data_IF_616672619085
#
_entry.id   IF_616672619085
#
_cell.length_a   1.000
_cell.length_b   1.000
_cell.length_c   1.000
_cell.angle_alpha   90.00
_cell.angle_beta   90.00
_cell.angle_gamma   90.00
#
_symmetry.space_group_name_H-M   'P 1'
#
loop_
_entity.id
_entity.type
_entity.pdbx_description
1 polymer ?
#
# COMPACT_ATOMS: atom_id res chain seq x y z
N UNK A 1 -8.07 -32.60 1.63
CA UNK A 1 -8.65 -31.29 0.52
C UNK A 1 -7.71 -30.49 1.12
N UNK A 2 -6.70 -29.92 1.55
CA UNK A 2 -5.88 -28.96 2.00
C UNK A 2 -4.84 -28.64 0.72
N UNK A 3 -5.21 -29.65 -0.57
CA UNK A 3 -3.95 -29.23 -1.43
C UNK A 3 -4.53 -28.91 -2.58
N UNK A 4 -6.12 -28.77 -2.58
CA UNK A 4 -6.46 -28.61 -3.67
C UNK A 4 -7.24 -26.72 -4.09
N UNK A 5 -6.83 -25.95 -2.28
CA UNK A 5 -6.91 -24.47 -2.39
C UNK A 5 -5.64 -24.07 -2.44
N UNK A 6 -4.20 -24.38 -2.55
CA UNK A 6 -2.53 -24.08 -2.78
C UNK A 6 -3.09 -23.72 -4.41
N UNK A 7 -3.52 -24.72 -5.21
CA UNK A 7 -3.80 -24.97 -6.80
C UNK A 7 -4.43 -23.55 -7.19
N UNK A 8 -5.73 -23.53 -6.87
CA UNK A 8 -6.90 -22.43 -7.07
C UNK A 8 -5.86 -20.80 -7.13
N UNK A 9 -5.56 -20.78 -6.27
CA UNK A 9 -4.73 -19.30 -6.08
C UNK A 9 -3.61 -19.01 -6.60
N UNK A 10 -3.06 -20.39 -7.43
CA UNK A 10 -2.22 -19.93 -8.45
C UNK A 10 -2.51 -19.88 -9.95
N UNK A 11 -3.75 -19.63 -10.19
CA UNK A 11 -3.94 -19.64 -11.25
C UNK A 11 -4.60 -17.99 -11.66
N UNK A 12 -4.40 -17.26 -10.97
CA UNK A 12 -4.96 -15.96 -10.95
C UNK A 12 -3.76 -14.68 -11.03
N UNK A 13 -2.58 -15.10 -10.97
CA UNK A 13 -1.03 -14.18 -11.41
C UNK A 13 -0.56 -15.22 -12.69
N UNK A 14 -0.79 -14.19 -13.79
CA UNK A 14 -0.02 -14.25 -14.69
C UNK A 14 1.48 -14.11 -14.89
N UNK A 15 1.97 -13.20 -13.87
CA UNK A 15 2.97 -13.28 -13.42
C UNK A 15 4.17 -14.57 -13.23
N UNK A 16 4.83 -15.30 -13.87
CA UNK A 16 5.90 -15.69 -13.61
C UNK A 16 6.70 -15.29 -12.14
N UNK A 17 6.88 -15.91 -10.86
CA UNK A 17 7.70 -14.93 -10.57
C UNK A 17 9.61 -15.52 -10.61
N UNK A 18 10.00 -14.51 -10.67
CA UNK A 18 11.43 -15.06 -10.64
C UNK A 18 11.71 -15.34 -9.44
N UNK A 19 12.62 -16.33 -9.12
CA UNK A 19 12.82 -17.29 -8.20
C UNK A 19 14.92 -16.73 -8.36
N UNK A 20 14.99 -15.92 -7.39
CA UNK A 20 16.03 -15.66 -6.18
C UNK A 20 16.27 -15.52 -5.19
N UNK A 21 16.83 -16.23 -4.09
CA UNK A 21 16.21 -16.00 -2.83
C UNK A 21 15.88 -14.90 -1.77
N UNK A 22 15.16 -14.75 -1.73
CA UNK A 22 14.13 -13.38 -0.91
C UNK A 22 14.85 -13.20 0.29
N UNK A 23 14.65 -12.17 1.08
CA UNK A 23 14.77 -11.00 2.05
C UNK A 23 13.41 -11.41 3.16
N UNK A 24 14.05 -11.94 4.10
CA UNK A 24 12.92 -12.19 5.55
C UNK A 24 13.37 -10.89 6.00
N UNK A 25 12.04 -9.59 5.51
CA UNK A 25 12.30 -8.59 6.67
C UNK A 25 11.94 -9.34 8.10
N UNK A 26 12.69 -8.30 8.92
CA UNK A 26 12.06 -8.89 10.16
C UNK A 26 10.64 -8.18 10.42
N UNK A 27 9.96 -8.47 11.85
CA UNK A 27 8.58 -8.60 11.55
C UNK A 27 8.62 -6.97 12.18
N UNK A 28 8.38 -5.79 11.81
CA UNK A 28 8.32 -4.33 12.63
C UNK A 28 9.62 -4.18 13.12
N UNK A 29 10.87 -4.12 12.42
CA UNK A 29 12.01 -3.83 13.83
C UNK A 29 12.07 -2.69 13.62
N UNK A 30 12.55 -1.84 14.88
CA UNK A 30 12.75 -0.74 14.98
C UNK A 30 13.76 0.26 13.76
N UNK A 31 14.17 1.29 13.69
CA UNK A 31 14.83 1.94 12.66
C UNK A 31 16.27 1.47 12.85
N UNK A 32 16.57 0.90 13.88
CA UNK A 32 17.91 0.51 14.60
C UNK A 32 18.36 -0.61 13.74
N UNK A 33 17.06 -1.86 13.97
CA UNK A 33 17.13 -3.17 13.73
C UNK A 33 17.41 -3.46 11.70
N UNK A 34 16.24 -2.79 11.45
CA UNK A 34 16.49 -2.39 10.04
C UNK A 34 17.46 -1.57 9.29
N UNK A 35 18.25 -1.25 10.36
CA UNK A 35 19.92 -0.75 9.66
C UNK A 35 20.79 -1.49 9.56
N UNK A 36 20.86 -2.14 10.76
CA UNK A 36 21.54 -3.43 11.18
C UNK A 36 21.39 -4.27 10.04
N UNK A 37 20.09 -4.64 10.26
CA UNK A 37 19.75 -5.78 8.41
C UNK A 37 20.56 -5.49 7.61
N UNK A 38 20.19 -3.75 7.24
CA UNK A 38 20.73 -3.39 5.84
C UNK A 38 21.97 -3.29 5.83
N UNK A 39 23.13 -3.58 6.63
CA UNK A 39 24.01 -3.61 6.58
C UNK A 39 24.75 -5.19 6.99
N UNK A 40 24.33 -6.08 7.25
CA UNK A 40 24.81 -7.55 7.00
C UNK A 40 24.44 -7.94 5.88
N UNK A 41 23.38 -8.14 5.23
CA UNK A 41 22.51 -8.87 4.05
C UNK A 41 22.52 -8.20 2.76
N UNK A 42 23.68 -7.29 2.96
CA UNK A 42 23.58 -6.58 1.36
C UNK A 42 24.33 -7.21 0.33
N UNK A 43 23.08 -7.52 -0.33
CA UNK A 43 23.84 -8.52 -1.74
C UNK A 43 24.16 -6.91 -2.43
N UNK A 44 25.54 -7.29 -3.23
CA UNK A 44 25.83 -5.85 -4.35
C UNK A 44 24.98 -5.58 -5.27
N UNK A 45 24.18 -4.87 -5.41
CA UNK A 45 23.37 -4.91 -6.31
C UNK A 45 24.24 -3.92 -7.22
N UNK A 46 24.32 -4.40 -8.34
CA UNK A 46 24.64 -4.56 -9.62
C UNK A 46 23.62 -4.77 -11.24
N UNK A 47 22.86 -3.51 -11.23
CA UNK A 47 22.37 -3.25 -12.37
C UNK A 47 21.95 -1.85 -12.39
N UNK A 48 21.75 -1.23 -13.63
CA UNK A 48 21.89 0.42 -13.68
C UNK A 48 20.34 0.88 -13.46
N UNK A 49 20.22 0.83 -11.87
CA UNK A 49 19.47 2.06 -11.87
C UNK A 49 19.74 3.17 -11.53
N UNK A 50 18.75 4.01 -13.10
CA UNK A 50 18.97 5.11 -13.66
C UNK A 50 18.95 5.90 -12.12
N UNK A 51 19.64 6.45 -11.71
CA UNK A 51 20.07 7.23 -10.48
C UNK A 51 19.26 8.69 -10.86
N UNK A 52 18.08 8.78 -10.00
CA UNK A 52 17.59 10.46 -10.19
C UNK A 52 18.31 11.65 -9.55
N UNK A 53 18.89 12.28 -10.04
CA UNK A 53 19.52 13.61 -9.28
C UNK A 53 17.99 14.53 -8.56
N UNK A 54 17.57 15.11 -7.62
CA UNK A 54 17.32 15.89 -7.26
C UNK A 54 17.46 17.54 -7.95
N UNK A 55 16.54 18.44 -8.41
CA UNK A 55 17.19 19.41 -8.75
C UNK A 55 17.28 20.53 -7.66
N UNK A 56 16.77 20.53 -6.44
CA UNK A 56 17.01 21.02 -5.52
C UNK A 56 17.71 20.60 -4.50
N UNK A 57 18.28 21.53 -3.36
CA UNK A 57 18.98 20.44 -2.25
C UNK A 57 17.83 19.35 -1.13
N UNK A 58 17.97 18.39 -0.93
CA UNK A 58 17.49 17.56 0.00
C UNK A 58 17.28 18.54 1.28
N UNK A 59 16.77 18.74 1.95
CA UNK A 59 16.38 18.37 3.40
C UNK A 59 15.48 17.03 4.55
N UNK A 60 16.42 16.62 5.08
CA UNK A 60 15.81 15.11 5.46
C UNK A 60 16.08 15.72 7.42
N UNK A 61 14.91 15.49 8.01
CA UNK A 61 14.95 15.74 9.44
C UNK A 61 15.92 14.57 10.12
N UNK A 62 15.97 15.37 11.17
CA UNK A 62 16.90 14.36 12.39
C UNK A 62 16.43 12.92 12.50
N UNK A 63 15.98 12.08 11.80
CA UNK A 63 15.95 11.05 11.88
C UNK A 63 16.08 10.10 10.37
N UNK A 64 16.38 10.97 9.43
CA UNK A 64 17.07 10.81 8.27
C UNK A 64 15.52 10.59 7.46
N UNK A 65 14.75 11.32 7.51
CA UNK A 65 13.69 11.17 6.87
C UNK A 65 13.02 11.89 5.79
N UNK A 66 12.45 11.93 5.03
CA UNK A 66 12.12 13.18 4.09
C UNK A 66 10.85 12.65 3.69
N UNK A 67 9.24 12.80 4.00
CA UNK A 67 8.09 13.59 4.08
C UNK A 67 8.14 13.31 2.11
N UNK A 68 7.34 12.26 1.37
CA UNK A 68 6.66 12.56 -0.01
C UNK A 68 5.57 12.65 0.12
N UNK A 69 4.68 11.97 0.97
CA UNK A 69 3.21 11.81 0.55
C UNK A 69 2.67 11.69 2.09
N UNK A 70 1.42 12.22 2.15
CA UNK A 70 0.55 12.10 3.57
C UNK A 70 -1.04 11.88 2.83
N UNK A 71 -1.27 10.65 3.47
CA UNK A 71 -2.88 10.79 3.55
C UNK A 71 -3.69 10.11 4.51
N UNK A 72 -5.33 10.90 4.72
CA UNK A 72 -5.94 10.28 5.84
C UNK A 72 -6.87 9.38 5.04
N UNK A 73 -6.59 8.26 4.95
CA UNK A 73 -7.07 6.84 4.16
C UNK A 73 -8.28 6.37 4.89
N UNK A 74 -9.21 6.90 6.05
CA UNK A 74 -10.03 7.00 6.70
C UNK A 74 -11.27 7.83 6.69
N UNK A 75 -10.69 9.02 6.05
CA UNK A 75 -11.40 10.15 6.02
C UNK A 75 -12.25 10.46 4.59
N UNK A 76 -11.19 9.93 3.66
CA UNK A 76 -11.13 9.32 2.03
C UNK A 76 -12.08 8.82 1.74
N UNK A 77 -11.67 7.57 2.38
CA UNK A 77 -12.85 5.86 2.19
C UNK A 77 -14.00 6.48 3.29
N UNK A 78 -15.23 6.06 2.59
CA UNK A 78 -16.66 6.09 3.61
C UNK A 78 -16.57 4.83 4.23
N UNK A 79 -15.84 4.59 5.98
CA UNK A 79 -15.70 3.17 6.49
C UNK A 79 -17.41 3.28 7.20
N UNK A 80 -18.31 4.38 6.98
CA UNK A 80 -19.86 3.67 7.26
C UNK A 80 -20.73 3.37 6.55
N UNK A 81 -21.43 2.57 6.45
CA UNK A 81 -22.11 2.07 4.70
C UNK A 81 -21.33 2.07 2.82
N UNK A 82 -20.38 1.61 2.95
CA UNK A 82 -19.47 2.00 1.84
C UNK A 82 -20.42 1.55 0.77
N UNK A 83 -20.80 2.09 -0.01
CA UNK A 83 -21.99 1.65 -1.07
C UNK A 83 -20.70 1.23 -2.21
N UNK A 84 -21.01 0.77 -3.08
CA UNK A 84 -22.05 -0.45 -2.98
C UNK A 84 -21.75 -2.20 -2.17
N UNK A 85 -20.28 -1.93 -1.40
CA UNK A 85 -20.35 -3.32 -0.20
C UNK A 85 -21.54 -3.63 0.87
N UNK A 86 -22.40 -2.30 0.59
CA UNK A 86 -23.18 -2.31 1.98
C UNK A 86 -24.60 -2.85 1.54
N UNK A 87 -24.77 -2.79 0.57
CA UNK A 87 -26.10 -3.20 -0.24
C UNK A 87 -26.78 -4.71 0.14
N UNK A 88 -25.78 -5.65 0.10
CA UNK A 88 -25.75 -7.31 0.35
C UNK A 88 -26.26 -7.35 1.96
N UNK A 89 -25.84 -6.47 2.58
CA UNK A 89 -25.87 -6.62 4.30
C UNK A 89 -27.53 -6.19 4.41
N UNK A 90 -27.73 -4.99 3.57
CA UNK A 90 -29.17 -4.93 4.17
C UNK A 90 -30.63 -6.31 3.53
N UNK A 91 -29.79 -6.78 2.95
CA UNK A 91 -30.27 -8.39 2.38
C UNK A 91 -30.72 -9.07 3.85
N UNK A 92 -29.74 -9.10 4.48
CA UNK A 92 -29.11 -10.16 5.52
C UNK A 92 -30.40 -10.65 6.38
N UNK A 93 -31.32 -9.53 6.92
CA UNK A 93 -32.49 -9.94 7.84
C UNK A 93 -33.43 -10.60 6.89
N UNK A 94 -33.43 -10.12 5.55
CA UNK A 94 -34.74 -10.53 5.03
C UNK A 94 -34.37 -11.99 4.44
N UNK A 95 -32.82 -12.72 4.34
CA UNK A 95 -32.47 -13.70 4.38
C UNK A 95 -32.75 -14.35 5.46
N UNK A 96 -32.46 -14.03 6.49
CA UNK A 96 -32.50 -15.06 7.55
C UNK A 96 -34.20 -15.03 8.38
N UNK A 97 -35.01 -14.46 8.11
CA UNK A 97 -36.52 -14.28 7.99
C UNK A 97 -36.70 -15.51 7.28
N UNK A 98 -36.71 -15.42 5.63
CA UNK A 98 -36.60 -16.72 4.70
C UNK A 98 -36.02 -18.14 5.43
N UNK A 99 -34.98 -18.36 5.91
CA UNK A 99 -34.09 -19.33 6.57
C UNK A 99 -35.32 -19.73 7.65
N UNK A 100 -35.55 -18.88 8.67
CA UNK A 100 -36.37 -19.25 10.21
C UNK A 100 -37.45 -19.39 10.07
N UNK A 101 -38.16 -18.39 9.46
CA UNK A 101 -40.03 -18.40 9.48
C UNK A 101 -40.56 -19.41 8.20
N UNK A 102 -39.68 -19.24 7.47
CA UNK A 102 -39.90 -20.06 6.03
C UNK A 102 -41.19 -20.21 5.51
N UNK A 103 -41.48 -18.84 5.32
CA UNK A 103 -42.67 -18.28 4.69
C UNK A 103 -43.31 -19.21 3.84
N UNK A 104 -42.66 -19.88 2.68
CA UNK A 104 -43.19 -20.58 1.32
C UNK A 104 -43.07 -22.17 1.61
N UNK A 105 -43.22 -22.64 3.33
CA UNK A 105 -42.60 -23.72 3.56
C UNK A 105 -41.70 -24.48 2.77
N UNK A 106 -40.20 -23.80 2.39
CA UNK A 106 -39.40 -24.80 1.66
C UNK A 106 -38.63 -25.92 2.03
N UNK A 107 -38.27 -26.88 0.98
CA UNK A 107 -37.18 -28.10 1.43
C UNK A 107 -36.13 -27.34 2.54
N UNK A 108 -35.53 -28.31 3.59
CA UNK A 108 -34.73 -27.46 3.85
C UNK A 108 -33.48 -27.09 3.63
N UNK A 109 -33.20 -28.09 2.61
CA UNK A 109 -32.22 -27.28 1.52
C UNK A 109 -32.12 -26.80 1.00
N UNK A 110 -33.60 -25.98 0.61
CA UNK A 110 -33.84 -25.03 -0.47
C UNK A 110 -34.03 -22.99 0.90
N UNK A 111 -34.34 -24.27 2.07
CA UNK A 111 -34.17 -22.74 2.79
C UNK A 111 -32.90 -22.49 3.48
N UNK A 112 -32.02 -23.34 3.41
CA UNK A 112 -30.36 -23.31 4.06
C UNK A 112 -29.46 -21.89 3.04
N UNK A 113 -30.06 -22.10 1.85
CA UNK A 113 -29.76 -21.19 1.05
C UNK A 113 -29.73 -19.39 1.46
N UNK A 114 -30.68 -19.45 1.97
CA UNK A 114 -30.81 -18.48 2.21
C UNK A 114 -29.83 -18.04 3.62
N UNK A 115 -29.97 -18.65 4.67
CA UNK A 115 -28.35 -18.81 5.24
C UNK A 115 -27.22 -18.29 4.65
N UNK A 116 -27.08 -19.14 3.49
CA UNK A 116 -25.74 -19.03 2.94
C UNK A 116 -25.73 -16.94 2.66
N UNK A 117 -26.54 -16.85 1.82
CA UNK A 117 -27.30 -15.72 1.36
C UNK A 117 -26.94 -14.72 2.71
N UNK A 118 -27.44 -14.83 4.15
CA UNK A 118 -26.97 -14.08 4.81
C UNK A 118 -25.60 -13.64 5.22
N UNK A 119 -24.62 -14.77 5.42
CA UNK A 119 -23.35 -15.04 5.35
C UNK A 119 -22.54 -13.99 4.83
N UNK A 120 -22.75 -14.82 3.02
CA UNK A 120 -22.00 -13.73 1.67
C UNK A 120 -22.55 -12.50 1.65
N UNK A 121 -23.77 -12.21 1.93
CA UNK A 121 -24.06 -10.60 1.76
C UNK A 121 -22.81 -10.27 2.96
N UNK A 122 -21.83 -10.21 4.16
CA UNK A 122 -21.30 -9.41 4.59
C UNK A 122 -19.96 -9.50 4.14
N UNK A 123 -19.65 -10.41 3.19
CA UNK A 123 -18.44 -10.61 2.56
C UNK A 123 -18.15 -9.39 1.37
N UNK A 124 -18.41 -8.39 1.25
CA UNK A 124 -17.92 -7.83 0.45
C UNK A 124 -17.57 -6.58 1.47
N UNK A 125 -18.27 -6.25 2.55
CA UNK A 125 -18.18 -5.23 3.13
C UNK A 125 -16.41 -5.15 3.98
N UNK A 126 -16.84 -6.70 4.30
CA UNK A 126 -15.39 -6.98 4.71
C UNK A 126 -13.90 -7.24 3.85
N UNK A 127 -14.25 -7.26 2.67
CA UNK A 127 -13.37 -7.29 2.11
C UNK A 127 -12.72 -5.62 1.71
N UNK A 128 -13.71 -4.59 1.54
CA UNK A 128 -13.83 -3.23 1.77
C UNK A 128 -12.72 -2.45 3.05
N UNK A 129 -13.01 -3.37 3.50
CA UNK A 129 -12.42 -2.96 4.80
C UNK A 129 -11.04 -3.29 4.98
N UNK A 130 -10.83 -4.82 4.62
CA UNK A 130 -9.61 -5.46 4.39
C UNK A 130 -8.58 -4.92 3.55
N UNK A 131 -9.11 -4.12 2.16
CA UNK A 131 -8.94 -3.08 1.47
C UNK A 131 -8.04 -2.09 1.61
N UNK A 132 -8.30 -1.75 2.77
CA UNK A 132 -7.83 0.11 3.38
C UNK A 132 -6.55 -0.44 3.92
N UNK A 133 -5.99 -1.33 4.24
CA UNK A 133 -4.72 -1.14 4.89
C UNK A 133 -3.47 -1.78 4.04
N UNK A 134 -4.23 -1.55 2.44
CA UNK A 134 -3.02 -1.43 1.34
C UNK A 134 -2.69 0.16 0.92
N UNK A 135 -4.04 1.11 1.62
CA UNK A 135 -3.68 2.97 1.01
C UNK A 135 -2.97 2.82 1.77
N UNK A 136 -1.86 3.62 1.48
CA UNK A 136 -0.80 4.34 2.28
C UNK A 136 -1.32 5.45 2.97
N UNK A 137 -0.81 5.38 4.04
CA UNK A 137 -1.03 6.82 4.86
C UNK A 137 0.18 8.38 5.15
N UNK A 138 1.18 7.52 5.21
CA UNK A 138 2.42 8.34 5.04
C UNK A 138 3.61 7.41 3.94
N UNK A 139 4.31 8.16 3.44
CA UNK A 139 5.33 7.71 2.60
C UNK A 139 6.37 8.56 2.83
N UNK A 140 7.85 8.41 3.40
CA UNK A 140 8.77 8.73 4.00
C UNK A 140 10.18 8.34 3.31
N UNK A 141 10.99 9.07 2.11
CA UNK A 141 12.32 8.54 1.43
C UNK A 141 13.07 8.45 2.70
N UNK A 142 13.82 7.51 3.16
CA UNK A 142 14.94 7.50 3.94
C UNK A 142 16.19 7.73 3.31
N UNK A 143 17.36 8.18 4.11
CA UNK A 143 18.66 9.22 3.70
C UNK A 143 19.31 7.68 3.43
N UNK A 144 19.88 7.94 2.39
CA UNK A 144 20.69 6.91 1.06
C UNK A 144 19.94 6.47 -0.21
N UNK A 145 18.46 7.10 0.02
CA UNK A 145 17.97 7.02 -1.50
C UNK A 145 17.05 5.87 -2.39
N UNK A 146 17.09 5.08 -1.24
CA UNK A 146 17.22 3.43 -1.89
C UNK A 146 15.90 2.61 -1.06
N UNK A 147 15.42 3.33 -0.03
CA UNK A 147 14.22 2.78 1.00
C UNK A 147 13.30 3.64 1.26
N UNK A 148 12.18 3.31 1.30
CA UNK A 148 10.64 3.97 1.54
C UNK A 148 10.39 3.54 2.58
N UNK A 149 10.06 4.10 3.98
CA UNK A 149 9.03 3.86 4.88
C UNK A 149 7.87 4.35 4.34
N UNK A 150 7.06 3.25 4.59
CA UNK A 150 6.08 3.01 4.31
C UNK A 150 5.22 3.02 6.01
N UNK A 151 4.07 3.82 6.25
CA UNK A 151 3.30 4.15 7.06
C UNK A 151 1.65 3.43 6.75
N UNK A 152 0.99 2.63 7.11
CA UNK A 152 -0.12 2.27 7.05
C UNK A 152 -0.90 2.24 8.20
N UNK A 153 -2.46 2.19 7.60
CA UNK A 153 -3.19 1.98 9.28
C UNK A 153 -4.64 0.94 8.71
N UNK A 154 -4.65 0.21 10.07
CA UNK A 154 -6.16 -0.54 9.89
C UNK A 154 -7.41 0.21 10.18
N UNK A 155 -8.28 -0.82 9.87
CA UNK A 155 -9.52 0.34 10.74
C UNK A 155 -9.62 0.50 11.95
N UNK A 156 -8.21 -0.26 12.87
CA UNK A 156 -8.77 -0.17 14.43
C UNK A 156 -7.74 1.66 14.53
N UNK A 157 -7.24 2.00 13.60
CA UNK A 157 -6.63 3.31 13.82
C UNK A 157 -5.21 2.61 14.00
N UNK A 158 -4.53 1.59 14.22
CA UNK A 158 -3.38 1.54 14.18
C UNK A 158 -1.96 1.98 13.50
N UNK A 159 -0.94 2.39 12.98
CA UNK A 159 -0.35 3.04 12.37
C UNK A 159 0.51 1.65 12.78
N UNK A 160 0.78 1.07 11.54
CA UNK A 160 2.17 0.28 11.25
C UNK A 160 3.11 0.91 10.31
N UNK A 161 4.06 0.92 10.38
CA UNK A 161 5.68 0.94 9.47
C UNK A 161 6.08 0.17 8.98
N UNK A 162 6.27 -0.14 7.94
CA UNK A 162 6.85 -0.46 6.76
C UNK A 162 8.20 -0.10 5.92
N UNK A 163 9.25 -0.82 5.34
CA UNK A 163 10.25 -0.31 4.63
C UNK A 163 10.18 -1.48 3.18
N UNK A 164 10.43 -0.65 2.18
CA UNK A 164 10.17 -1.06 0.88
C UNK A 164 11.74 -0.52 0.39
N UNK A 165 12.06 -1.14 -0.63
CA UNK A 165 13.16 -0.87 -1.69
C UNK A 165 12.51 -0.43 -2.58
N UNK A 166 12.74 0.70 -3.57
CA UNK A 166 12.80 1.03 -4.49
C UNK A 166 13.08 0.73 -6.11
N UNK A 167 13.74 -0.51 -5.76
CA UNK A 167 13.93 -1.52 -7.06
C UNK A 167 12.90 -2.30 -6.60
N UNK A 168 11.96 -2.86 -6.15
CA UNK A 168 10.83 -3.65 -5.58
C UNK A 168 9.35 -3.05 -6.29
N UNK A 169 9.41 -1.59 -6.75
CA UNK A 169 8.51 -1.34 -7.13
C UNK A 169 8.32 -0.84 -8.33
N UNK A 170 6.76 -1.38 -8.92
CA UNK A 170 6.18 -1.72 -10.11
C UNK A 170 4.85 -0.59 -10.37
N UNK A 171 5.12 0.80 -11.12
CA UNK A 171 4.30 1.25 -11.32
C UNK A 171 2.90 0.54 -11.99
N UNK A 172 1.31 0.86 -11.55
CA UNK A 172 0.45 0.10 -12.77
C UNK A 172 -0.21 1.21 -13.03
N UNK A 173 -1.08 0.78 -13.94
CA UNK A 173 -2.25 1.60 -14.58
C UNK A 173 -3.28 1.35 -14.00
N UNK A 174 -4.20 2.49 -14.06
CA UNK A 174 -5.39 2.67 -13.41
C UNK A 174 -6.73 1.30 -13.37
N UNK A 175 -6.03 0.30 -14.63
CA UNK A 175 -7.06 -0.80 -14.56
C UNK A 175 -5.99 -1.79 -13.44
N UNK A 176 -5.08 -1.38 -13.10
CA UNK A 176 -4.45 -2.38 -12.00
C UNK A 176 -3.74 -3.56 -12.66
N UNK A 177 -2.82 -3.01 -14.28
CA UNK A 177 -2.30 -3.53 -15.41
C UNK A 177 -1.05 -3.20 -15.41
N UNK A 178 -0.04 -4.08 -14.97
CA UNK A 178 1.16 -3.30 -15.51
C UNK A 178 1.96 -2.81 -16.62
N UNK A 179 2.15 -1.52 -16.10
CA UNK A 179 2.45 -0.91 -17.48
C UNK A 179 4.08 -1.34 -17.97
N UNK A 180 3.90 -1.11 -19.56
CA UNK A 180 4.63 -1.83 -20.27
C UNK A 180 6.17 -0.73 -19.51
N UNK A 181 7.76 -1.16 -19.91
CA UNK A 181 8.48 -0.19 -19.10
C UNK A 181 8.48 1.32 -19.61
N UNK A 182 8.36 1.04 -20.93
CA UNK A 182 7.89 2.20 -21.83
C UNK A 182 7.03 3.50 -21.73
N UNK A 183 6.26 2.93 -21.20
CA UNK A 183 5.06 3.64 -20.45
C UNK A 183 4.90 4.31 -19.61
N UNK A 184 5.71 3.45 -18.80
CA UNK A 184 5.66 3.48 -16.98
C UNK A 184 6.84 5.13 -16.70
N UNK A 185 7.64 5.19 -17.65
CA UNK A 185 8.59 6.36 -17.40
C UNK A 185 8.32 7.44 -17.74
N UNK A 186 7.13 7.51 -19.06
CA UNK A 186 6.70 8.91 -19.57
C UNK A 186 5.38 9.36 -18.89
N UNK A 187 4.86 8.48 -18.32
CA UNK A 187 3.42 8.34 -17.83
C UNK A 187 3.26 9.76 -16.38
N UNK A 188 2.79 10.58 -16.60
CA UNK A 188 2.47 11.92 -15.42
C UNK A 188 2.03 11.46 -14.15
N UNK A 189 2.76 11.37 -13.26
CA UNK A 189 2.14 10.95 -11.91
C UNK A 189 1.77 11.81 -11.28
N UNK A 190 2.33 13.27 -10.96
CA UNK A 190 1.59 14.22 -10.80
C UNK A 190 1.49 15.54 -11.72
N UNK A 191 0.33 16.38 -11.34
CA UNK A 191 -0.14 16.98 -11.76
C UNK A 191 0.90 18.71 -12.05
N UNK A 192 0.99 19.83 -12.59
CA UNK A 192 0.79 20.71 -12.94
C UNK A 192 1.11 21.65 -11.20
N UNK A 193 0.55 21.43 -10.70
CA UNK A 193 -0.02 22.00 -9.12
C UNK A 193 0.81 21.31 -7.94
N UNK A 194 1.98 19.93 -8.37
CA UNK A 194 2.34 19.20 -7.69
C UNK A 194 1.53 18.68 -6.47
N UNK A 195 0.25 18.18 -6.76
CA UNK A 195 -0.63 17.11 -6.51
C UNK A 195 -0.99 16.16 -7.66
N UNK A 196 -1.33 14.49 -6.99
CA UNK A 196 -1.72 13.37 -7.49
C UNK A 196 -2.86 13.60 -8.94
N UNK A 197 -2.73 13.32 -10.08
CA UNK A 197 -3.56 13.88 -10.50
C UNK A 197 -4.94 12.58 -10.13
N UNK A 198 -4.42 11.23 -10.11
CA UNK A 198 -5.54 10.41 -9.50
C UNK A 198 -4.60 9.40 -8.47
N UNK A 199 -5.58 8.22 -8.45
CA UNK A 199 -5.00 7.24 -7.81
C UNK A 199 -4.11 6.93 -7.96
N UNK A 200 -2.79 6.39 -7.67
CA UNK A 200 -1.37 5.86 -8.16
C UNK A 200 -1.37 4.39 -7.56
N UNK A 201 -1.16 3.38 -8.26
CA UNK A 201 -1.40 2.17 -8.14
C UNK A 201 0.20 1.49 -8.05
N UNK A 202 0.77 1.00 -6.99
CA UNK A 202 2.37 0.48 -6.80
C UNK A 202 2.40 -1.04 -6.82
N UNK A 203 2.90 -1.99 -7.34
CA UNK A 203 2.79 -3.59 -7.01
C UNK A 203 4.24 -3.03 -6.41
N UNK A 204 4.22 -3.56 -5.67
CA UNK A 204 5.81 -3.96 -4.82
C UNK A 204 6.13 -5.31 -4.38
N UNK A 205 7.08 -6.26 -4.80
CA UNK A 205 7.13 -7.21 -4.67
C UNK A 205 7.09 -8.21 -3.13
N UNK A 206 7.86 -7.34 -2.53
CA UNK A 206 7.95 -7.33 -0.94
C UNK A 206 7.12 -6.18 -0.20
N UNK A 207 6.26 -7.33 0.83
CA UNK A 207 5.37 -5.98 1.75
C UNK A 207 5.58 -6.98 3.09
N UNK A 208 5.60 -6.27 4.11
CA UNK A 208 5.53 -6.44 5.39
C UNK A 208 3.86 -5.84 5.53
N UNK A 209 2.81 -6.80 6.44
CA UNK A 209 2.16 -6.48 6.91
C UNK A 209 1.75 -6.96 8.21
N UNK A 210 1.11 -6.66 8.78
CA UNK A 210 1.03 -6.83 10.24
C UNK A 210 2.23 -8.00 11.23
N UNK A 211 3.43 -7.61 10.54
CA UNK A 211 4.05 -8.72 10.80
C UNK A 211 4.07 -10.33 9.98
N UNK A 212 3.48 -10.38 8.65
CA UNK A 212 3.26 -10.90 7.76
C UNK A 212 4.28 -10.74 6.50
N UNK A 213 5.20 -11.41 5.25
CA UNK A 213 5.68 -11.05 4.64
C UNK A 213 4.60 -11.14 3.26
N UNK A 214 4.12 -10.45 2.78
CA UNK A 214 3.17 -10.36 1.27
C UNK A 214 3.59 -10.96 0.64
N UNK A 215 3.92 -10.72 -1.12
CA UNK A 215 4.11 -11.12 -1.97
C UNK A 215 3.50 -10.45 -2.80
N UNK A 216 3.80 -9.56 -4.05
CA UNK A 216 3.13 -8.93 -4.93
C UNK A 216 1.76 -8.23 -4.36
N UNK A 217 2.49 -7.32 -3.59
CA UNK A 217 1.16 -6.23 -2.79
C UNK A 217 0.43 -5.02 -3.70
N UNK A 218 -0.78 -4.96 -4.03
CA UNK A 218 -0.57 -3.90 -4.83
C UNK A 218 -0.96 -2.30 -3.59
N UNK A 219 -0.20 -1.42 -3.27
CA UNK A 219 -0.53 -0.31 -2.15
C UNK A 219 -1.00 0.39 -3.53
N UNK A 220 -1.73 1.65 -3.02
CA UNK A 220 -2.46 2.61 -2.99
C UNK A 220 -2.13 3.86 -2.73
N UNK A 221 -2.05 4.85 -3.29
CA UNK A 221 -1.37 6.44 -3.49
C UNK A 221 -2.77 7.15 -3.60
N UNK A 222 -3.28 7.45 -2.72
CA UNK A 222 -5.00 8.38 -2.91
C UNK A 222 -5.16 9.49 -3.17
N UNK A 223 -5.59 10.34 -4.18
CA UNK A 223 -5.32 11.07 -5.28
C UNK A 223 -5.70 12.15 -4.06
N UNK A 224 -6.30 12.33 -2.74
CA UNK A 224 -6.93 13.22 -1.73
C UNK A 224 -5.66 13.55 -0.67
N UNK A 225 -4.65 12.49 -0.73
CA UNK A 225 -3.79 12.95 -0.43
C UNK A 225 -2.37 14.17 -0.68
N UNK A 226 -1.96 14.39 0.46
CA UNK A 226 -0.56 15.72 0.18
C UNK A 226 0.46 15.16 0.05
N UNK A 227 0.62 15.36 -1.42
CA UNK A 227 2.32 15.82 -2.11
C UNK A 227 3.06 17.24 -1.36
N UNK A 228 4.75 16.35 -0.83
CA UNK A 228 5.39 17.47 -0.49
C UNK A 228 6.58 17.27 -1.32
N UNK A 229 7.06 16.71 -1.52
CA UNK A 229 8.18 16.57 -3.05
C UNK A 229 7.38 15.77 -4.50
N UNK A 230 7.06 16.92 -4.72
CA UNK A 230 6.43 16.01 -6.06
C UNK A 230 7.66 15.37 -7.46
N UNK A 231 8.42 15.90 -7.50
CA UNK A 231 9.60 15.17 -8.47
C UNK A 231 9.89 14.29 -7.72
N UNK A 232 10.68 13.74 -6.41
CA UNK A 232 11.39 13.15 -5.78
C UNK A 232 10.20 11.85 -5.58
N UNK A 233 8.78 12.31 -5.49
CA UNK A 233 7.67 11.16 -5.27
C UNK A 233 7.54 10.23 -6.79
N UNK A 234 7.89 11.35 -7.78
CA UNK A 234 7.43 10.67 -9.29
C UNK A 234 8.38 10.14 -9.54
N UNK A 235 9.54 10.08 -9.25
CA UNK A 235 10.84 9.81 -9.75
C UNK A 235 11.07 7.78 -8.09
N UNK A 236 10.97 8.21 -7.41
CA UNK A 236 10.34 6.85 -6.37
C UNK A 236 9.55 6.43 -7.29
N UNK A 237 8.24 7.10 -7.18
CA UNK A 237 6.90 5.77 -7.97
C UNK A 237 7.41 4.95 -9.23
N UNK A 238 8.08 5.78 -9.89
CA UNK A 238 8.54 4.61 -11.24
C UNK A 238 9.81 3.87 -11.11
N UNK A 239 10.45 3.55 -9.43
CA UNK A 239 11.54 2.90 -9.29
C UNK A 239 12.97 3.50 -9.33
N UNK A 240 13.20 4.86 -9.68
CA UNK A 240 14.31 5.48 -9.59
C UNK A 240 14.62 5.56 -8.35
N UNK A 241 16.29 5.27 -8.33
CA UNK A 241 17.36 5.68 -6.59
C UNK A 241 16.92 7.01 -6.85
N UNK A 242 17.45 7.81 -5.21
CA UNK A 242 17.25 8.93 -5.50
C UNK A 242 18.87 9.40 -4.90
N UNK A 243 19.53 9.78 -5.63
CA UNK A 243 20.71 10.72 -5.28
C UNK A 243 20.64 11.49 -4.03
N UNK A 244 21.25 11.38 -3.10
CA UNK A 244 20.94 11.73 -1.61
C UNK A 244 22.94 12.18 -1.19
N UNK A 245 23.45 12.41 -2.57
CA UNK A 245 24.59 12.69 -2.28
C UNK A 245 24.94 14.58 -1.63
N UNK A 246 23.75 15.35 -2.23
CA UNK A 246 23.61 16.59 -1.79
C UNK A 246 22.26 16.95 -0.79
N UNK A 247 22.55 17.13 0.22
CA UNK A 247 21.38 16.88 1.16
C UNK A 247 21.69 17.77 2.39
N UNK A 248 21.02 18.61 3.12
CA UNK A 248 20.97 18.91 4.64
C UNK A 248 20.36 18.20 5.83
N UNK A 249 20.76 18.15 6.62
CA UNK A 249 19.98 17.70 7.74
C UNK A 249 19.35 18.36 8.57
N UNK A 250 18.17 19.03 8.95
CA UNK A 250 16.86 20.18 9.97
C UNK A 250 17.40 19.16 10.82
N UNK A 251 18.27 20.15 12.14
CA UNK A 251 18.46 19.55 13.12
C UNK A 251 16.87 20.15 14.17
N UNK A 252 16.13 21.04 13.71
CA UNK A 252 15.51 21.63 14.74
C UNK A 252 14.47 20.80 14.89
N UNK A 253 13.79 20.76 16.06
CA UNK A 253 12.80 20.00 16.48
C UNK A 253 11.37 20.70 16.53
N UNK A 254 10.51 20.76 15.24
CA UNK A 254 9.43 21.06 15.51
C UNK A 254 8.70 19.88 14.93
N UNK A 255 8.44 18.94 15.94
CA UNK A 255 7.44 17.69 16.17
C UNK A 255 6.66 18.22 17.03
N UNK A 256 5.70 19.00 17.14
CA UNK A 256 4.95 19.50 18.15
C UNK A 256 3.21 18.78 18.16
N UNK A 257 2.58 18.14 18.90
CA UNK A 257 1.89 17.35 18.48
C UNK A 257 0.78 17.73 17.15
N UNK A 258 0.35 19.24 17.69
CA UNK A 258 -0.56 19.69 16.72
C UNK A 258 -0.15 20.80 15.94
N UNK A 259 0.89 21.22 15.29
CA UNK A 259 1.72 22.15 14.49
C UNK A 259 1.33 21.77 12.98
N UNK A 260 0.97 22.55 11.80
CA UNK A 260 0.99 22.31 10.79
C UNK A 260 2.54 22.27 10.24
N UNK A 261 3.00 21.22 9.60
CA UNK A 261 4.51 21.00 9.22
C UNK A 261 4.59 22.22 8.28
N UNK A 262 5.36 23.22 9.33
CA UNK A 262 6.36 24.29 8.73
C UNK A 262 7.42 23.76 7.91
N UNK A 263 7.13 23.18 6.75
CA UNK A 263 8.45 22.99 5.64
C UNK A 263 7.91 23.74 4.69
N UNK A 264 8.61 25.13 4.57
CA UNK A 264 8.38 25.37 3.35
C UNK A 264 9.25 25.06 2.24
#
# INVERSE_FOLDING_TARGET
MLRQARTLTRLFSTVKPYYEEHYQYPGNPTNEEFTKYMHQNRKVYVQDSTLFKPKEQIEFNRTGELVLFESEVWRNNPVYFPYPHCLPTLLIPFNLYMYLENPFQMLWNSSTFFLWGAILGIYPYFEHYYNLRFHINRLSLLRGGKVLKVEHSNITGYRWKTWIFIDEIHRLSQDKQTLLPEKGIDSKVVNEQGQLDDNVFIQVENFVDVGRNTKNCILTLEKEGRVYHPEILSAVVRGFEVDTSNFRINTLHTERWLEPSTNL
#
